data_IF_962055122248
#
_entry.id   IF_962055122248
#
_cell.length_a   1.000
_cell.length_b   1.000
_cell.length_c   1.000
_cell.angle_alpha   90.00
_cell.angle_beta   90.00
_cell.angle_gamma   90.00
#
_symmetry.space_group_name_H-M   'P 1'
#
loop_
_entity.id
_entity.type
_entity.pdbx_description
1 polymer ?
#
# COMPACT_ATOMS: atom_id res chain seq x y z
N UNK A 1 -14.02 -7.32 18.08
CA UNK A 1 -12.34 -6.93 18.58
C UNK A 1 -12.55 -8.12 19.83
N UNK A 2 -12.59 -9.57 19.68
CA UNK A 2 -12.38 -10.33 21.15
C UNK A 2 -11.14 -10.45 21.47
N UNK A 3 -10.49 -10.44 22.17
CA UNK A 3 -9.35 -11.84 22.45
C UNK A 3 -9.70 -12.98 22.37
N UNK A 4 -8.64 -13.85 21.28
CA UNK A 4 -8.58 -15.27 20.90
C UNK A 4 -9.62 -15.53 19.74
N UNK A 5 -10.69 -14.51 19.49
CA UNK A 5 -11.06 -14.81 17.84
C UNK A 5 -10.57 -14.49 16.43
N UNK A 6 -10.81 -14.94 15.34
CA UNK A 6 -10.44 -15.03 14.61
C UNK A 6 -10.55 -13.43 13.47
N UNK A 7 -9.52 -12.51 13.08
CA UNK A 7 -9.51 -11.39 12.60
C UNK A 7 -10.35 -11.35 11.56
N UNK A 8 -11.35 -10.65 12.26
CA UNK A 8 -11.99 -9.75 10.86
C UNK A 8 -11.32 -8.61 10.54
N UNK A 9 -10.75 -8.74 8.98
CA UNK A 9 -10.08 -7.62 8.52
C UNK A 9 -10.79 -6.25 8.32
N UNK A 10 -11.88 -6.78 7.81
CA UNK A 10 -12.48 -5.36 6.97
C UNK A 10 -13.58 -4.60 8.26
N UNK A 11 -13.84 -5.18 9.43
CA UNK A 11 -14.84 -4.75 11.03
C UNK A 11 -13.27 -3.63 11.35
N UNK A 12 -12.10 -4.59 11.15
CA UNK A 12 -10.68 -3.79 11.58
C UNK A 12 -10.63 -2.70 10.95
N UNK A 13 -10.70 -2.88 9.47
CA UNK A 13 -10.39 -1.84 8.80
C UNK A 13 -11.25 -0.17 8.58
N UNK A 14 -12.61 -0.85 9.08
CA UNK A 14 -13.77 0.38 8.51
C UNK A 14 -13.72 1.39 10.05
N UNK A 15 -13.55 0.41 11.64
CA UNK A 15 -13.26 1.18 12.30
C UNK A 15 -11.76 1.64 12.25
N UNK A 16 -11.11 1.17 11.74
CA UNK A 16 -9.67 2.40 11.91
C UNK A 16 -9.91 3.84 11.14
N UNK A 17 -10.43 3.07 9.60
CA UNK A 17 -10.84 4.13 8.72
C UNK A 17 -11.46 5.37 9.51
N UNK A 18 -12.47 5.01 10.05
CA UNK A 18 -13.28 6.21 10.62
C UNK A 18 -12.84 7.05 11.67
N UNK A 19 -11.87 6.29 12.41
CA UNK A 19 -10.78 7.38 13.52
C UNK A 19 -9.95 8.16 12.90
N UNK A 20 -8.77 7.19 11.72
CA UNK A 20 -8.18 7.86 11.55
C UNK A 20 -8.89 9.29 10.51
N UNK A 21 -9.68 9.41 9.71
CA UNK A 21 -10.62 10.27 8.75
C UNK A 21 -10.48 11.40 9.78
N UNK A 22 -10.94 11.42 11.48
CA UNK A 22 -10.86 12.40 12.53
C UNK A 22 -9.50 12.56 12.93
N UNK A 23 -8.86 11.92 12.99
CA UNK A 23 -7.08 12.11 13.15
C UNK A 23 -6.24 13.19 12.05
N UNK A 24 -7.02 12.94 10.71
CA UNK A 24 -6.29 13.42 9.72
C UNK A 24 -6.66 15.26 9.39
N UNK A 25 -7.86 15.03 10.30
CA UNK A 25 -8.26 16.51 10.59
C UNK A 25 -7.32 17.79 11.83
N UNK A 26 -6.90 17.38 12.29
CA UNK A 26 -6.03 17.76 13.41
C UNK A 26 -4.88 17.80 12.33
N UNK A 27 -4.65 20.11 13.04
CA UNK A 27 -3.66 20.19 11.86
C UNK A 27 -2.44 19.55 12.57
N UNK A 28 -1.21 19.00 11.96
CA UNK A 28 0.02 18.95 12.48
C UNK A 28 0.43 20.48 13.01
N UNK A 29 1.27 20.04 14.26
CA UNK A 29 2.72 20.81 14.64
C UNK A 29 3.27 20.88 13.71
N UNK A 30 4.38 22.33 13.69
CA UNK A 30 5.38 22.71 12.24
C UNK A 30 6.38 21.80 12.18
N UNK A 31 6.82 20.90 13.29
CA UNK A 31 7.91 20.21 13.27
C UNK A 31 7.23 18.33 12.26
N UNK A 32 6.20 18.13 13.07
CA UNK A 32 5.38 16.71 12.03
C UNK A 32 5.13 17.17 10.57
N UNK A 33 4.75 18.40 10.83
CA UNK A 33 4.37 19.03 9.27
C UNK A 33 6.39 19.18 8.14
N UNK A 34 6.60 19.63 8.57
CA UNK A 34 8.07 19.40 8.15
C UNK A 34 8.17 17.99 7.77
N UNK A 35 8.46 16.85 9.22
CA UNK A 35 8.90 15.73 8.91
C UNK A 35 8.05 15.15 7.78
N UNK A 36 6.79 14.90 7.79
CA UNK A 36 5.41 14.97 6.55
C UNK A 36 5.86 15.43 5.18
N UNK A 37 6.36 16.79 5.14
CA UNK A 37 6.95 17.01 3.42
C UNK A 37 8.52 16.61 3.10
N UNK A 38 9.41 16.59 4.15
CA UNK A 38 10.16 15.56 3.44
C UNK A 38 9.86 14.17 3.16
N UNK A 39 9.31 13.51 4.16
CA UNK A 39 8.77 11.96 3.99
C UNK A 39 7.97 11.75 2.25
N UNK A 40 7.36 13.29 2.16
CA UNK A 40 6.06 12.92 0.68
C UNK A 40 7.89 13.04 -0.84
N UNK A 41 8.33 13.92 -0.33
CA UNK A 41 9.80 14.31 -0.80
C UNK A 41 10.58 13.12 -0.93
N UNK A 42 10.44 12.19 -0.15
CA UNK A 42 11.86 11.32 -0.18
C UNK A 42 11.20 10.25 -1.03
N UNK A 43 9.75 9.52 -0.84
CA UNK A 43 8.68 8.52 -1.40
C UNK A 43 8.60 9.26 -2.99
N UNK A 44 8.61 9.89 -3.16
CA UNK A 44 8.03 11.04 -4.57
C UNK A 44 7.06 9.93 -4.91
N UNK A 45 6.99 9.92 -6.02
CA UNK A 45 6.25 9.30 -7.48
C UNK A 45 5.38 8.18 -7.07
N UNK A 46 6.16 6.96 -6.41
CA UNK A 46 5.97 5.79 -6.21
C UNK A 46 4.81 5.64 -5.06
N UNK A 47 5.21 6.75 -3.92
CA UNK A 47 4.16 6.80 -2.41
C UNK A 47 2.69 7.78 -3.20
N UNK A 48 2.88 8.77 -4.38
CA UNK A 48 1.95 9.15 -4.60
C UNK A 48 0.90 8.06 -5.85
N UNK A 49 1.80 7.66 -6.32
CA UNK A 49 1.10 6.25 -7.30
C UNK A 49 0.33 5.24 -6.44
N UNK A 50 0.83 4.88 -4.91
CA UNK A 50 0.02 4.06 -4.32
C UNK A 50 -1.10 5.27 -3.82
N UNK A 51 -1.29 5.95 -3.33
CA UNK A 51 -2.23 6.79 -2.86
C UNK A 51 -3.07 6.71 -3.61
N UNK A 52 -3.07 7.00 -5.23
CA UNK A 52 -3.76 7.53 -5.99
C UNK A 52 -4.55 6.21 -6.28
N UNK A 53 -4.08 5.18 -6.52
CA UNK A 53 -4.52 3.32 -6.08
C UNK A 53 -5.35 3.65 -5.28
N UNK A 54 -5.36 3.80 -4.33
CA UNK A 54 -5.96 3.64 -3.23
C UNK A 54 -7.12 4.04 -2.81
N UNK A 55 -7.05 5.56 -3.33
CA UNK A 55 -8.23 6.73 -3.53
C UNK A 55 -9.21 5.90 -4.33
N UNK A 56 -8.73 5.74 -6.11
CA UNK A 56 -9.38 4.59 -6.98
C UNK A 56 -10.62 3.56 -6.79
N UNK A 57 -9.41 2.98 -5.96
CA UNK A 57 -9.25 1.61 -5.47
C UNK A 57 -11.00 1.61 -4.83
N UNK A 58 -11.33 2.69 -3.62
CA UNK A 58 -12.03 2.83 -2.98
C UNK A 58 -13.35 3.21 -3.55
N UNK A 59 -13.58 3.90 -4.72
CA UNK A 59 -14.29 4.12 -5.27
C UNK A 59 -14.96 2.53 -6.75
N UNK A 60 -14.10 2.29 -7.23
CA UNK A 60 -14.06 1.25 -8.37
C UNK A 60 -13.87 0.22 -8.28
N UNK A 61 -13.41 -0.07 -6.54
CA UNK A 61 -12.77 -1.60 -6.50
C UNK A 61 -11.25 -2.08 -6.62
N UNK A 62 -10.83 -3.18 -5.75
CA UNK A 62 -9.53 -3.38 -5.80
C UNK A 62 -8.68 -3.13 -7.44
N UNK A 63 -9.97 -3.93 -7.94
CA UNK A 63 -8.72 -4.48 -9.49
C UNK A 63 -9.09 -3.29 -10.25
N UNK A 64 -8.25 -2.78 -11.10
CA UNK A 64 -8.09 -1.69 -11.91
C UNK A 64 -8.12 -1.80 -13.21
N UNK A 65 -8.26 -3.50 -13.76
CA UNK A 65 -8.59 -3.79 -14.81
C UNK A 65 -9.86 -3.50 -15.22
N UNK A 66 -10.84 -3.71 -14.46
CA UNK A 66 -12.05 -3.20 -14.25
C UNK A 66 -12.63 -1.83 -14.33
N UNK A 67 -11.74 -0.69 -13.64
CA UNK A 67 -11.79 0.69 -14.17
C UNK A 67 -11.88 1.40 -15.21
N UNK A 68 -13.10 2.38 -15.35
CA UNK A 68 -12.75 3.14 -16.32
C UNK A 68 -11.44 3.15 -17.41
N UNK A 69 -11.59 3.02 -18.65
CA UNK A 69 -10.64 3.03 -19.16
C UNK A 69 -9.61 4.22 -19.23
N UNK A 70 -9.90 5.15 -18.99
CA UNK A 70 -9.11 6.75 -18.92
C UNK A 70 -8.33 6.61 -17.48
N UNK A 71 -8.42 5.59 -16.83
CA UNK A 71 -8.04 5.54 -15.19
C UNK A 71 -7.12 4.04 -15.20
N UNK A 72 -7.01 3.30 -16.18
CA UNK A 72 -6.33 1.89 -16.34
C UNK A 72 -4.66 2.68 -16.17
N UNK A 73 -4.54 3.33 -17.09
CA UNK A 73 -2.76 4.01 -17.25
C UNK A 73 -2.92 4.77 -16.37
N UNK A 74 -1.77 4.71 -15.20
CA UNK A 74 -1.28 5.98 -14.49
C UNK A 74 -0.50 7.10 -15.21
N UNK A 75 -0.47 7.17 -16.14
CA UNK A 75 0.46 7.94 -17.35
C UNK A 75 -0.81 8.71 -17.83
N UNK A 76 -1.87 8.57 -18.03
CA UNK A 76 -3.29 9.37 -18.90
C UNK A 76 -3.40 10.65 -18.20
N UNK A 77 -4.38 11.37 -19.50
CA UNK A 77 -4.92 11.96 -18.85
C UNK A 77 -5.93 11.86 -17.92
N UNK A 78 -6.54 11.17 -17.82
CA UNK A 78 -7.90 11.07 -17.00
C UNK A 78 -7.56 10.34 -15.34
N UNK A 79 -6.37 10.41 -15.33
CA UNK A 79 -5.85 9.60 -14.14
C UNK A 79 -5.06 11.11 -13.67
N UNK A 80 -4.60 11.71 -14.18
CA UNK A 80 -3.97 13.19 -13.58
C UNK A 80 -5.13 13.92 -13.58
N UNK A 81 -6.25 13.62 -14.03
CA UNK A 81 -7.51 14.66 -13.25
C UNK A 81 -7.98 14.21 -12.56
N UNK A 82 -8.00 13.03 -12.00
CA UNK A 82 -8.48 12.14 -10.98
C UNK A 82 -7.87 12.29 -9.71
N UNK A 83 -6.13 12.48 -9.99
CA UNK A 83 -5.35 13.14 -9.06
C UNK A 83 -5.49 14.25 -8.21
N UNK A 84 -5.91 15.57 -9.23
CA UNK A 84 -6.73 16.52 -9.10
C UNK A 84 -7.99 16.49 -7.85
N UNK A 85 -8.97 15.76 -8.81
CA UNK A 85 -10.18 15.49 -8.20
C UNK A 85 -9.94 15.34 -6.68
N UNK A 86 -9.20 14.57 -6.63
CA UNK A 86 -8.83 13.74 -5.26
C UNK A 86 -8.11 13.49 -4.29
N UNK A 87 -7.41 15.01 -4.58
CA UNK A 87 -6.58 15.34 -3.54
C UNK A 87 -6.16 15.13 -2.46
N UNK A 88 -7.40 15.64 -1.78
CA UNK A 88 -7.60 15.43 -0.01
C UNK A 88 -7.66 14.10 0.25
N UNK A 89 -8.15 12.96 -0.83
CA UNK A 89 -7.96 11.20 -0.45
C UNK A 89 -6.75 10.91 -0.63
N UNK A 90 -5.74 11.57 -1.85
CA UNK A 90 -4.64 11.29 -2.01
C UNK A 90 -3.73 11.13 -0.99
N UNK A 91 -4.44 12.47 -0.59
CA UNK A 91 -3.12 13.46 0.95
C UNK A 91 -3.63 12.58 2.23
N UNK A 92 -4.67 11.75 2.26
CA UNK A 92 -5.08 10.91 3.69
C UNK A 92 -4.48 9.88 3.24
N UNK A 93 -4.01 8.95 2.06
CA UNK A 93 -3.50 7.86 2.18
C UNK A 93 -2.14 7.77 2.03
N UNK A 94 -1.44 9.25 1.64
CA UNK A 94 -0.42 9.31 1.97
C UNK A 94 0.56 9.87 3.27
N UNK A 95 -1.06 10.05 3.85
CA UNK A 95 -0.65 10.13 5.59
C UNK A 95 -0.76 8.70 6.42
N UNK A 96 -1.25 7.86 6.13
CA UNK A 96 -1.76 6.82 6.46
C UNK A 96 -0.05 6.12 6.32
N UNK A 97 0.64 6.10 5.24
CA UNK A 97 1.87 5.59 4.61
C UNK A 97 2.54 6.45 5.56
N UNK A 98 3.01 7.58 5.79
CA UNK A 98 3.71 8.05 6.90
C UNK A 98 3.63 7.99 8.32
N UNK A 99 2.07 7.66 8.49
CA UNK A 99 2.10 6.88 9.94
C UNK A 99 2.92 5.52 10.10
N UNK A 100 2.60 5.27 9.21
CA UNK A 100 2.97 3.34 9.30
C UNK A 100 4.35 3.61 9.60
N UNK A 101 5.33 4.44 8.68
CA UNK A 101 6.66 4.41 8.31
C UNK A 101 7.16 5.02 9.73
N UNK A 102 6.48 6.04 10.11
CA UNK A 102 7.09 6.50 11.79
C UNK A 102 7.17 6.02 12.88
N UNK A 103 5.82 4.60 12.59
CA UNK A 103 5.12 3.83 14.06
C UNK A 103 6.15 2.55 13.96
N UNK A 104 6.63 2.15 12.59
CA UNK A 104 7.21 0.90 12.55
C UNK A 104 8.88 1.05 12.72
N UNK A 105 9.63 2.53 12.32
CA UNK A 105 10.66 3.39 13.29
C UNK A 105 10.74 3.32 14.45
N UNK A 106 9.68 3.39 15.00
CA UNK A 106 9.43 3.98 16.79
C UNK A 106 9.70 2.93 17.10
N UNK A 107 9.24 1.40 16.44
CA UNK A 107 9.18 0.39 16.92
C UNK A 107 10.90 -0.11 16.67
N UNK A 108 11.14 -0.40 15.27
CA UNK A 108 12.94 -0.34 15.46
C UNK A 108 13.72 0.22 16.98
N UNK A 109 13.57 1.56 16.89
CA UNK A 109 14.06 2.26 17.59
C UNK A 109 14.18 1.71 18.71
N UNK A 110 12.63 1.43 19.59
CA UNK A 110 12.66 0.77 20.90
C UNK A 110 13.09 -0.82 21.22
N UNK A 111 13.54 -1.54 19.99
CA UNK A 111 13.90 -2.71 20.14
C UNK A 111 15.60 -2.25 19.92
N UNK A 112 16.27 -1.67 19.40
CA UNK A 112 17.44 -1.53 19.83
C UNK A 112 18.02 -0.98 20.88
N UNK A 113 17.34 0.35 21.31
CA UNK A 113 17.19 0.90 22.72
C UNK A 113 17.16 -0.70 24.39
N UNK A 114 16.10 -1.75 23.38
CA UNK A 114 16.24 -2.97 24.41
C UNK A 114 17.29 -3.68 24.65
N UNK A 115 18.34 -3.40 23.38
CA UNK A 115 19.32 -4.24 23.30
C UNK A 115 19.53 -5.25 22.55
N UNK A 116 18.20 -5.10 21.22
CA UNK A 116 18.50 -6.08 20.34
C UNK A 116 19.41 -5.44 19.64
N UNK A 117 21.02 -6.34 19.18
CA UNK A 117 21.59 -6.03 18.19
C UNK A 117 21.58 -5.98 16.26
N UNK A 118 19.59 -5.85 16.16
CA UNK A 118 19.43 -6.46 15.10
C UNK A 118 17.74 -5.52 14.88
N UNK A 119 17.14 -5.60 15.99
CA UNK A 119 15.96 -5.46 16.03
C UNK A 119 15.11 -5.98 15.31
N UNK A 120 14.01 -5.23 14.12
CA UNK A 120 13.21 -5.86 13.33
C UNK A 120 13.76 -6.85 12.46
N UNK A 121 13.27 -7.79 12.02
CA UNK A 121 13.58 -8.05 10.55
C UNK A 121 12.57 -8.69 9.69
N UNK A 122 12.23 -7.86 9.10
CA UNK A 122 11.28 -8.02 8.01
C UNK A 122 11.66 -8.99 6.73
N UNK A 123 10.31 -9.54 6.88
CA UNK A 123 9.87 -10.83 5.65
C UNK A 123 9.44 -9.96 4.08
N UNK A 124 10.36 -10.16 2.82
CA UNK A 124 9.84 -9.62 1.93
C UNK A 124 9.17 -10.42 0.75
N UNK A 125 8.23 -10.53 0.49
CA UNK A 125 7.17 -11.33 -0.47
C UNK A 125 7.99 -11.33 -1.79
N UNK A 126 7.76 -12.38 -2.61
CA UNK A 126 8.66 -12.25 -3.98
C UNK A 126 7.94 -11.96 -5.14
N UNK A 127 6.79 -11.43 -4.94
CA UNK A 127 5.96 -11.04 -5.91
C UNK A 127 4.58 -10.08 -5.52
N UNK A 128 3.43 -9.43 -6.15
CA UNK A 128 2.91 -8.39 -6.07
C UNK A 128 1.35 -8.95 -6.33
N UNK A 129 0.03 -8.56 -5.57
CA UNK A 129 -0.87 -9.12 -6.72
C UNK A 129 -1.28 -8.48 -8.33
N UNK A 130 -1.42 -9.24 -8.43
CA UNK A 130 -1.88 -8.74 -10.05
C UNK A 130 -2.83 -7.51 -10.13
N UNK A 131 -3.53 -7.09 -9.70
CA UNK A 131 -3.97 -5.81 -9.68
C UNK A 131 -3.89 -5.34 -9.01
N UNK A 132 -2.63 -4.98 -8.03
CA UNK A 132 -2.19 -4.06 -7.16
C UNK A 132 -1.46 -3.10 -6.94
N UNK A 133 -1.61 -2.21 -6.84
CA UNK A 133 -1.04 -0.73 -7.05
C UNK A 133 0.04 -0.58 -7.45
N UNK A 134 0.76 -1.75 -7.53
CA UNK A 134 2.30 -2.10 -8.25
C UNK A 134 2.35 -2.38 -9.55
N UNK A 135 1.35 -3.57 -9.70
CA UNK A 135 0.75 -3.49 -11.32
C UNK A 135 0.45 -2.50 -11.83
N UNK A 136 -0.78 -1.77 -11.61
CA UNK A 136 -1.40 -0.37 -12.05
C UNK A 136 -0.12 0.71 -12.27
N UNK A 137 1.13 0.87 -10.88
CA UNK A 137 1.68 1.69 -11.63
C UNK A 137 2.60 1.80 -12.25
N UNK A 138 3.25 0.68 -12.61
CA UNK A 138 4.02 0.01 -12.91
C UNK A 138 4.50 -0.97 -14.29
N UNK A 139 3.08 -1.00 -15.44
CA UNK A 139 2.57 -1.83 -16.09
C UNK A 139 3.67 -2.33 -16.66
N UNK A 140 4.34 -1.79 -17.37
CA UNK A 140 5.69 -2.14 -18.05
C UNK A 140 6.96 -2.83 -17.50
N UNK A 141 6.97 -3.56 -15.81
CA UNK A 141 7.78 -3.96 -15.46
C UNK A 141 7.56 -5.51 -15.50
N UNK A 142 6.01 -5.42 -15.92
CA UNK A 142 5.41 -6.73 -15.21
C UNK A 142 5.10 -7.53 -16.11
N UNK A 143 5.37 -9.25 -16.65
CA UNK A 143 4.63 -10.05 -17.74
C UNK A 143 3.17 -10.08 -17.45
N UNK A 144 2.39 -9.83 -17.86
CA UNK A 144 1.01 -9.64 -17.82
C UNK A 144 0.67 -10.97 -18.48
N UNK A 145 -0.36 -11.76 -17.93
CA UNK A 145 -0.61 -13.55 -18.47
C UNK A 145 0.56 -14.46 -18.08
N UNK A 146 1.42 -14.44 -17.19
CA UNK A 146 2.41 -14.88 -16.78
C UNK A 146 1.98 -14.90 -15.09
N UNK A 147 2.55 -16.17 -14.48
CA UNK A 147 2.50 -16.26 -13.33
C UNK A 147 3.79 -17.29 -13.06
N UNK A 148 4.20 -16.43 -11.85
CA UNK A 148 5.46 -17.14 -10.56
C UNK A 148 4.94 -18.29 -10.14
N UNK A 149 5.56 -19.39 -10.05
CA UNK A 149 5.10 -20.65 -9.06
C UNK A 149 6.54 -21.67 -8.85
N UNK A 150 6.02 -23.04 -8.99
CA UNK A 150 6.91 -23.70 -8.72
C UNK A 150 6.66 -25.00 -9.57
N UNK A 151 7.46 -26.09 -9.89
CA UNK A 151 7.47 -26.70 -10.55
C UNK A 151 6.83 -28.24 -10.24
N UNK A 152 6.42 -29.67 -10.61
CA UNK A 152 6.58 -30.42 -9.42
C UNK A 152 7.55 -30.68 -9.16
N UNK A 153 6.89 -31.13 -7.84
CA UNK A 153 8.44 -32.04 -6.92
C UNK A 153 7.97 -33.67 -6.46
N UNK A 154 8.80 -33.78 -5.68
CA UNK A 154 8.22 -35.39 -4.81
C UNK A 154 7.23 -35.61 -3.73
N UNK A 155 7.04 -33.61 -3.58
CA UNK A 155 5.80 -33.16 -2.29
C UNK A 155 4.62 -33.21 -2.98
N UNK A 156 4.83 -32.08 -3.76
CA UNK A 156 3.66 -31.73 -4.99
C UNK A 156 3.69 -31.91 -6.48
N UNK A 157 2.91 -32.96 -6.81
CA UNK A 157 3.08 -33.77 -8.07
C UNK A 157 2.44 -32.63 -9.10
N UNK A 158 1.64 -32.03 -8.45
CA UNK A 158 0.81 -30.47 -9.20
C UNK A 158 1.80 -29.24 -9.70
N UNK A 159 2.81 -29.21 -8.57
CA UNK A 159 3.46 -27.97 -8.44
C UNK A 159 2.85 -27.06 -8.34
N UNK A 160 3.09 -25.41 -8.25
CA UNK A 160 2.64 -24.13 -7.41
C UNK A 160 2.42 -23.40 -8.30
N UNK A 161 0.95 -23.14 -8.30
CA UNK A 161 1.04 -21.25 -9.09
C UNK A 161 0.72 -20.47 -7.81
N UNK A 162 1.59 -19.33 -7.90
CA UNK A 162 0.91 -17.95 -6.92
C UNK A 162 0.37 -17.00 -7.54
N UNK A 163 -0.07 -17.27 -8.70
CA UNK A 163 -0.77 -16.05 -9.33
C UNK A 163 -0.44 -14.57 -9.13
N UNK A 164 0.92 -14.66 -8.96
CA UNK A 164 2.09 -13.43 -9.13
C UNK A 164 2.56 -13.21 -10.79
N UNK A 165 2.32 -11.90 -11.01
CA UNK A 165 3.17 -11.56 -12.53
C UNK A 165 4.37 -11.41 -11.78
N UNK A 166 5.58 -12.22 -12.83
CA UNK A 166 6.94 -12.28 -12.79
C UNK A 166 7.54 -10.64 -13.58
#
# INVERSE_FOLDING_TARGET
LNKGALIDRDAVWELKRQALELVVQVPLTPGRRADYCDFLAEQGQALENHALWCALAEVHGPDWHTWPEALRDPRSPGTARARSELLDRVDFHCRLAWLTATQLAAAQRAAEDAGMGVGIVHDLAVGVHPAGADTWSQQDAFAHGMSVGAPPDAFNARGQDWGLPP
#
